data_IF_101162896619
#
_entry.id   IF_101162896619
#
_cell.length_a   1.000
_cell.length_b   1.000
_cell.length_c   1.000
_cell.angle_alpha   90.00
_cell.angle_beta   90.00
_cell.angle_gamma   90.00
#
_symmetry.space_group_name_H-M   'P 1'
#
loop_
_entity.id
_entity.type
_entity.pdbx_description
1 polymer ?
#
# COMPACT_ATOMS: atom_id res chain seq x y z
N UNK A 1 -76.35 -31.22 13.75
CA UNK A 1 -74.89 -31.52 13.71
C UNK A 1 -74.64 -32.24 12.72
N UNK A 2 -74.50 -31.91 11.62
CA UNK A 2 -73.74 -32.55 10.78
C UNK A 2 -72.92 -31.59 9.30
N UNK A 3 -72.17 -30.57 9.08
CA UNK A 3 -71.90 -29.70 8.76
C UNK A 3 -70.45 -29.44 8.37
N UNK A 4 -69.47 -30.17 9.41
CA UNK A 4 -68.13 -30.22 9.38
C UNK A 4 -66.91 -30.76 8.97
N UNK A 5 -67.63 -32.40 8.29
CA UNK A 5 -66.65 -33.07 7.61
C UNK A 5 -66.45 -32.97 5.95
N UNK A 6 -67.05 -31.86 4.97
CA UNK A 6 -66.45 -32.36 4.00
C UNK A 6 -65.78 -31.16 3.37
N UNK A 7 -65.20 -30.43 4.31
CA UNK A 7 -64.11 -29.33 3.64
C UNK A 7 -62.82 -29.73 3.37
N UNK A 8 -62.66 -31.01 3.43
CA UNK A 8 -61.12 -32.11 3.11
C UNK A 8 -61.45 -32.75 1.96
N UNK A 9 -62.75 -33.41 1.66
CA UNK A 9 -62.35 -33.83 0.41
C UNK A 9 -62.24 -33.81 -1.35
N UNK A 10 -61.66 -32.56 -1.24
CA UNK A 10 -61.87 -31.73 -2.52
C UNK A 10 -60.63 -30.87 -2.98
N UNK A 11 -59.47 -31.75 -2.62
CA UNK A 11 -58.36 -31.50 -3.34
C UNK A 11 -57.94 -31.55 -4.42
N UNK A 12 -58.04 -31.46 -5.24
CA UNK A 12 -57.45 -31.98 -6.93
C UNK A 12 -56.42 -32.21 -6.57
N UNK A 13 -55.72 -33.75 -7.36
CA UNK A 13 -54.32 -33.79 -7.05
C UNK A 13 -54.12 -33.43 -8.05
N UNK A 14 -53.74 -32.79 -9.24
CA UNK A 14 -53.34 -31.80 -10.02
C UNK A 14 -52.47 -30.82 -9.08
N UNK A 15 -53.57 -29.82 -8.18
CA UNK A 15 -52.86 -28.80 -7.73
C UNK A 15 -52.07 -29.32 -6.56
N UNK A 16 -52.01 -30.50 -6.09
CA UNK A 16 -51.13 -30.68 -4.78
C UNK A 16 -49.51 -31.44 -5.70
N UNK A 17 -49.54 -31.68 -6.90
CA UNK A 17 -48.57 -32.22 -7.35
C UNK A 17 -47.83 -30.91 -7.86
N UNK A 18 -48.56 -29.73 -8.29
CA UNK A 18 -48.06 -28.54 -8.36
C UNK A 18 -47.73 -27.87 -7.17
N UNK A 19 -47.93 -28.02 -6.67
CA UNK A 19 -47.27 -26.99 -4.96
C UNK A 19 -46.10 -27.73 -4.43
N UNK A 20 -46.42 -29.38 -4.72
CA UNK A 20 -45.03 -30.37 -4.03
C UNK A 20 -43.71 -29.92 -5.15
N UNK A 21 -44.10 -29.60 -6.42
CA UNK A 21 -43.04 -29.37 -6.98
C UNK A 21 -42.44 -27.93 -7.29
N UNK A 22 -43.41 -26.74 -6.86
CA UNK A 22 -43.29 -25.80 -6.76
C UNK A 22 -42.14 -25.24 -5.36
N UNK A 23 -42.62 -25.94 -4.41
CA UNK A 23 -41.89 -26.40 -3.04
C UNK A 23 -40.21 -26.81 -3.26
N UNK A 24 -40.39 -27.59 -4.31
CA UNK A 24 -39.19 -28.41 -4.29
C UNK A 24 -38.37 -27.76 -5.18
N UNK A 25 -38.71 -27.10 -5.91
CA UNK A 25 -37.52 -26.09 -6.95
C UNK A 25 -37.51 -24.85 -6.13
N UNK A 26 -38.13 -24.39 -4.87
CA UNK A 26 -38.16 -23.36 -3.82
C UNK A 26 -37.02 -23.60 -2.90
N UNK A 27 -36.96 -24.85 -2.58
CA UNK A 27 -35.99 -25.87 -1.47
C UNK A 27 -34.47 -25.69 -2.37
N UNK A 28 -34.43 -26.28 -3.70
CA UNK A 28 -33.12 -25.96 -4.38
C UNK A 28 -33.28 -24.78 -5.05
N UNK A 29 -33.67 -23.31 -4.62
CA UNK A 29 -32.97 -21.90 -4.68
C UNK A 29 -32.02 -21.80 -3.38
N UNK A 30 -32.84 -22.28 -2.35
CA UNK A 30 -32.23 -21.83 -1.35
C UNK A 30 -30.66 -22.29 -0.85
N UNK A 31 -30.43 -23.71 -1.20
CA UNK A 31 -29.11 -24.60 -1.18
C UNK A 31 -28.12 -23.49 -2.32
N UNK A 32 -28.16 -23.25 -2.98
CA UNK A 32 -27.35 -22.37 -4.08
C UNK A 32 -26.48 -21.51 -3.35
N UNK A 33 -26.88 -20.62 -2.16
CA UNK A 33 -26.12 -19.73 -2.01
C UNK A 33 -25.00 -20.05 -0.86
N UNK A 34 -24.48 -21.62 -1.19
CA UNK A 34 -23.11 -22.00 0.10
C UNK A 34 -22.16 -20.79 -0.67
N UNK A 35 -21.83 -19.81 0.12
CA UNK A 35 -20.50 -18.90 -0.21
C UNK A 35 -19.74 -20.35 0.14
N UNK A 36 -18.74 -20.53 -0.77
CA UNK A 36 -17.24 -21.34 -0.93
C UNK A 36 -16.89 -20.53 0.18
N UNK A 37 -15.87 -21.27 1.56
CA UNK A 37 -15.24 -20.63 2.04
C UNK A 37 -14.02 -19.94 1.43
N UNK A 38 -13.30 -18.25 1.22
CA UNK A 38 -12.64 -17.84 1.03
C UNK A 38 -11.28 -18.48 1.32
N UNK A 39 -10.67 -19.51 0.54
CA UNK A 39 -9.56 -19.72 0.93
C UNK A 39 -8.49 -18.75 1.29
N UNK A 40 -8.17 -18.91 2.54
CA UNK A 40 -6.85 -17.86 3.68
C UNK A 40 -5.74 -17.84 2.25
N UNK A 41 -5.78 -16.78 1.46
CA UNK A 41 -4.60 -16.70 0.80
C UNK A 41 -3.35 -16.47 1.52
N UNK A 42 -2.16 -17.20 1.28
CA UNK A 42 -1.03 -16.69 1.87
C UNK A 42 -0.73 -14.88 2.08
N UNK A 43 -0.83 -14.44 2.48
CA UNK A 43 0.00 -12.98 2.34
C UNK A 43 1.24 -12.82 2.18
N UNK A 44 1.85 -13.30 1.00
CA UNK A 44 3.84 -13.31 1.15
C UNK A 44 3.88 -12.01 1.12
N UNK A 45 3.60 -10.85 1.07
CA UNK A 45 4.21 -9.33 0.95
C UNK A 45 4.69 -9.13 2.29
N UNK A 46 4.66 -9.82 3.02
CA UNK A 46 5.26 -9.73 4.75
C UNK A 46 6.56 -10.14 4.64
N UNK A 47 7.17 -10.93 4.13
CA UNK A 47 8.25 -11.54 3.76
C UNK A 47 8.98 -10.73 2.80
N UNK A 48 8.91 -9.50 2.53
CA UNK A 48 9.53 -8.46 1.57
C UNK A 48 9.89 -7.16 2.48
N UNK A 49 11.53 -7.58 2.52
CA UNK A 49 11.96 -6.71 3.42
C UNK A 49 12.80 -5.31 2.05
N UNK A 50 12.33 -4.25 2.29
CA UNK A 50 12.56 -3.34 0.98
C UNK A 50 13.79 -2.43 1.05
N UNK A 51 14.57 -2.79 2.70
CA UNK A 51 15.86 -2.86 2.60
C UNK A 51 17.24 -3.27 2.25
N UNK A 52 16.86 -4.19 1.57
CA UNK A 52 17.60 -5.51 1.03
C UNK A 52 18.22 -4.43 -0.20
N UNK A 53 19.42 -4.60 0.43
CA UNK A 53 20.46 -3.75 -1.37
C UNK A 53 20.54 -2.17 -1.14
N UNK A 54 19.73 -1.48 -0.11
CA UNK A 54 20.33 -0.63 0.25
C UNK A 54 21.42 -0.01 0.71
N UNK A 55 22.39 -1.24 0.61
CA UNK A 55 23.69 -0.89 1.33
C UNK A 55 24.62 -1.22 0.98
N UNK A 56 26.02 -1.18 0.99
CA UNK A 56 27.07 -0.99 -0.12
C UNK A 56 26.98 -0.77 -1.43
N UNK A 57 27.23 -1.88 -2.26
CA UNK A 57 26.76 -1.43 -3.84
C UNK A 57 25.60 -2.36 -3.97
N UNK A 58 24.79 -2.55 -3.90
CA UNK A 58 23.11 -2.88 -3.97
C UNK A 58 22.34 -1.81 -4.78
N UNK A 59 22.51 -1.15 -4.54
CA UNK A 59 21.82 0.64 -4.86
C UNK A 59 20.56 0.24 -5.38
N UNK A 60 19.81 -0.28 -4.51
CA UNK A 60 17.84 -0.02 -4.28
C UNK A 60 17.67 0.99 -3.46
N UNK A 61 16.35 1.12 -3.52
CA UNK A 61 15.65 2.42 -2.35
C UNK A 61 14.53 1.75 -1.94
N UNK A 62 14.19 1.91 -0.68
CA UNK A 62 13.08 1.44 0.10
C UNK A 62 11.37 1.73 -0.01
N UNK A 63 11.57 2.59 -1.03
CA UNK A 63 10.38 3.55 -1.16
C UNK A 63 8.86 2.68 -1.63
N UNK A 64 7.78 3.11 -1.79
CA UNK A 64 6.95 2.15 -1.84
C UNK A 64 6.76 2.43 -3.87
N UNK A 65 6.49 1.00 -4.25
CA UNK A 65 5.99 1.34 -5.55
C UNK A 65 4.98 0.03 -6.26
N UNK A 66 4.22 -0.10 -6.62
CA UNK A 66 3.73 -1.16 -7.20
C UNK A 66 4.60 -1.78 -8.11
N UNK A 67 4.33 -3.33 -8.14
CA UNK A 67 4.89 -4.16 -9.74
C UNK A 67 5.02 -3.65 -10.54
N UNK A 68 6.31 -3.75 -11.29
CA UNK A 68 5.73 -3.04 -12.58
C UNK A 68 5.62 -1.53 -12.87
N UNK A 69 5.49 -0.76 -11.53
CA UNK A 69 4.77 0.72 -11.83
C UNK A 69 5.68 1.90 -12.72
N UNK A 70 4.87 2.43 -12.97
CA UNK A 70 5.66 3.69 -13.62
C UNK A 70 6.12 4.92 -12.51
N UNK A 71 5.78 4.77 -11.07
CA UNK A 71 6.13 5.71 -10.02
C UNK A 71 6.68 4.68 -9.02
N UNK A 72 7.98 5.21 -8.46
CA UNK A 72 8.74 4.72 -7.66
C UNK A 72 9.03 5.46 -6.41
N UNK A 73 8.51 5.85 -5.82
CA UNK A 73 8.70 7.04 -4.78
C UNK A 73 9.15 6.54 -3.75
N UNK A 74 10.22 7.28 -3.24
CA UNK A 74 10.97 7.07 -2.12
C UNK A 74 11.93 8.45 -1.98
N UNK A 75 12.15 7.79 -0.26
CA UNK A 75 13.63 9.01 0.23
C UNK A 75 14.69 9.18 -1.14
N UNK A 76 15.41 10.38 -0.87
CA UNK A 76 16.18 10.89 -1.70
C UNK A 76 17.05 11.53 -0.47
N UNK A 77 18.44 10.98 -0.26
CA UNK A 77 19.46 11.23 0.57
C UNK A 77 20.40 12.45 0.87
N UNK A 78 20.25 13.40 -0.79
CA UNK A 78 20.16 14.31 -0.98
C UNK A 78 22.10 14.15 -1.71
N UNK A 79 23.07 13.32 -0.96
CA UNK A 79 24.27 13.32 -1.08
C UNK A 79 24.77 12.56 -2.45
N UNK A 80 25.93 13.36 -3.33
CA UNK A 80 26.75 12.30 -4.34
C UNK A 80 27.12 11.32 -4.05
N UNK A 81 27.32 10.45 -4.62
CA UNK A 81 28.27 9.32 -5.00
C UNK A 81 27.71 7.67 -5.25
N UNK A 82 28.81 7.33 -5.61
CA UNK A 82 28.56 5.98 -6.20
C UNK A 82 27.61 4.80 -5.62
N UNK A 83 27.36 5.38 -4.27
CA UNK A 83 26.69 4.08 -3.65
C UNK A 83 24.97 4.33 -3.28
N UNK A 84 24.81 6.14 -3.63
CA UNK A 84 23.73 6.47 -3.73
C UNK A 84 23.18 6.62 -5.08
N UNK A 85 23.40 5.95 -6.43
CA UNK A 85 22.95 6.31 -7.45
C UNK A 85 21.59 5.70 -7.35
N UNK A 86 21.01 5.03 -6.51
CA UNK A 86 19.77 4.56 -6.15
C UNK A 86 18.72 6.16 -5.96
N UNK A 87 19.41 7.25 -4.96
CA UNK A 87 18.77 8.28 -4.21
C UNK A 87 19.15 7.75 -2.83
N UNK A 88 18.55 6.73 -2.16
CA UNK A 88 19.10 6.31 -0.99
C UNK A 88 19.96 5.36 -0.43
N UNK A 89 21.20 5.78 0.26
CA UNK A 89 22.08 4.60 1.47
C UNK A 89 21.46 4.69 2.70
N UNK A 90 21.84 3.28 2.90
CA UNK A 90 21.29 2.70 4.30
C UNK A 90 22.26 3.88 5.66
N UNK A 91 23.31 4.00 5.34
CA UNK A 91 23.90 4.40 6.32
C UNK A 91 23.75 5.65 6.51
N UNK A 92 23.31 6.56 5.49
CA UNK A 92 22.94 8.09 5.64
C UNK A 92 22.04 8.47 6.11
N UNK A 93 22.24 9.26 7.16
CA UNK A 93 21.30 9.89 8.32
C UNK A 93 20.46 11.19 7.95
N UNK A 94 20.64 11.74 6.55
CA UNK A 94 20.11 12.78 6.33
C UNK A 94 18.50 12.70 5.05
N UNK A 95 17.96 13.24 4.92
CA UNK A 95 16.59 13.43 3.48
C UNK A 95 16.90 14.41 2.96
N UNK A 96 16.85 14.72 1.96
CA UNK A 96 16.78 15.65 1.36
C UNK A 96 15.18 16.18 0.43
N UNK A 97 14.48 14.89 0.42
CA UNK A 97 13.59 15.27 -0.61
C UNK A 97 12.66 13.48 -0.58
N UNK A 98 11.47 13.67 -1.28
CA UNK A 98 11.02 12.60 -1.51
C UNK A 98 10.35 12.05 -3.27
N UNK A 99 11.52 11.87 -4.10
CA UNK A 99 10.90 12.14 -5.44
C UNK A 99 10.15 10.82 -6.11
N UNK A 100 9.43 10.67 -7.35
CA UNK A 100 8.95 10.25 -7.73
C UNK A 100 9.23 8.91 -8.97
N UNK A 101 10.54 8.94 -9.14
CA UNK A 101 10.96 8.38 -10.18
C UNK A 101 12.64 7.74 -9.49
N UNK A 102 12.91 6.44 -9.56
CA UNK A 102 14.00 6.16 -9.26
C UNK A 102 14.29 4.72 -9.86
N UNK A 103 16.08 4.16 -10.14
CA UNK A 103 16.31 3.36 -10.73
C UNK A 103 17.03 2.39 -9.23
N UNK A 104 16.67 1.69 -9.95
CA UNK A 104 17.59 0.51 -9.27
C UNK A 104 18.70 -0.13 -9.81
N UNK A 105 20.21 -0.61 -9.07
CA UNK A 105 21.36 -1.40 -9.97
C UNK A 105 21.85 -0.48 -10.15
N UNK A 106 23.16 -0.72 -10.40
CA UNK A 106 24.57 -0.50 -10.71
C UNK A 106 24.63 0.71 -12.16
N UNK A 107 24.63 2.39 -12.00
CA UNK A 107 24.72 2.74 -13.45
C UNK A 107 25.03 4.55 -13.18
N UNK A 108 23.93 4.72 -13.89
CA UNK A 108 24.48 6.73 -13.45
C UNK A 108 23.08 6.75 -12.36
N UNK A 109 23.73 7.78 -11.39
CA UNK A 109 22.36 8.74 -10.98
C UNK A 109 21.33 9.76 -11.45
N UNK A 110 20.39 8.92 -12.14
CA UNK A 110 19.56 9.39 -12.71
C UNK A 110 18.06 9.66 -12.59
N UNK A 111 17.05 10.13 -13.17
CA UNK A 111 15.74 10.46 -12.29
C UNK A 111 15.55 11.78 -10.57
N UNK A 112 15.27 10.64 -10.20
CA UNK A 112 14.53 11.90 -9.10
C UNK A 112 13.20 12.84 -9.38
N UNK A 113 13.06 12.57 -10.60
CA UNK A 113 12.30 13.82 -10.70
C UNK A 113 10.91 13.89 -9.76
N UNK A 114 10.36 14.93 -9.71
CA UNK A 114 9.10 15.58 -9.13
C UNK A 114 9.59 15.16 -7.62
N UNK A 115 10.27 15.99 -6.99
CA UNK A 115 11.08 15.84 -5.48
C UNK A 115 10.18 16.64 -4.71
N UNK A 116 10.00 16.22 -3.57
CA UNK A 116 9.07 17.37 -2.30
C UNK A 116 10.05 17.13 -1.19
N UNK A 117 10.21 18.29 -0.27
CA UNK A 117 10.61 18.25 0.96
C UNK A 117 9.71 19.32 1.65
N UNK A 118 8.90 18.34 2.78
CA UNK A 118 8.05 19.37 3.50
C UNK A 118 8.76 19.69 4.49
N UNK A 119 8.69 21.54 4.77
CA UNK A 119 9.50 21.61 6.24
C UNK A 119 8.05 22.81 7.02
N UNK A 120 8.73 23.12 8.14
CA UNK A 120 8.26 23.73 9.23
C UNK A 120 9.24 25.09 8.97
N UNK A 121 8.05 26.13 9.40
CA UNK A 121 9.21 27.21 9.38
C UNK A 121 9.76 28.28 11.00
N UNK A 122 10.29 28.82 10.90
CA UNK A 122 11.61 28.81 10.08
C UNK A 122 12.38 27.70 9.61
N UNK A 123 12.10 27.27 8.22
CA UNK A 123 13.60 26.35 8.33
C UNK A 123 15.09 27.25 7.42
N UNK A 124 16.29 26.01 8.03
CA UNK A 124 17.35 26.26 7.51
C UNK A 124 17.57 25.84 6.29
N UNK A 125 18.20 26.54 5.19
CA UNK A 125 18.62 26.36 4.14
C UNK A 125 20.22 25.83 4.18
N UNK A 126 20.45 24.78 4.12
CA UNK A 126 21.83 24.32 4.53
C UNK A 126 22.90 24.71 3.14
N UNK A 127 23.94 24.89 3.54
CA UNK A 127 25.24 24.88 2.36
C UNK A 127 25.07 23.85 1.41
N UNK A 128 25.24 23.99 0.40
CA UNK A 128 25.40 22.75 -0.90
C UNK A 128 27.06 21.84 -0.02
N UNK A 129 26.12 20.70 -0.66
CA UNK A 129 25.17 19.94 -1.91
C UNK A 129 24.11 19.14 -1.80
N UNK A 130 23.64 19.36 -0.14
CA UNK A 130 22.38 19.29 0.79
C UNK A 130 21.25 19.80 0.19
N UNK A 131 21.24 21.18 0.21
CA UNK A 131 20.17 22.19 0.15
C UNK A 131 19.10 21.98 1.68
N UNK A 132 18.04 22.69 1.12
CA UNK A 132 16.71 21.81 2.52
C UNK A 132 16.76 20.43 2.42
N UNK A 133 17.01 19.59 3.86
CA UNK A 133 17.44 18.55 4.25
C UNK A 133 17.15 17.89 5.53
N UNK A 134 16.22 17.30 5.91
CA UNK A 134 16.27 16.85 7.70
C UNK A 134 17.21 15.33 7.78
N UNK A 135 17.27 15.38 9.02
CA UNK A 135 18.06 14.41 9.89
C UNK A 135 17.00 13.73 10.37
N UNK A 136 17.06 12.15 10.07
CA UNK A 136 16.18 10.86 10.35
C UNK A 136 16.81 10.05 11.43
N UNK A 137 16.45 8.79 11.29
CA UNK A 137 17.08 7.70 12.35
C UNK A 137 16.04 6.69 11.59
N UNK A 138 17.13 5.51 11.79
CA UNK A 138 16.43 3.88 11.30
C UNK A 138 15.02 3.66 12.41
N UNK A 139 15.54 4.37 13.45
CA UNK A 139 14.23 4.10 14.56
C UNK A 139 13.12 4.55 14.04
N UNK A 140 13.18 5.16 13.44
CA UNK A 140 11.97 6.04 13.48
C UNK A 140 11.23 5.75 11.45
N UNK A 141 11.93 4.90 11.30
CA UNK A 141 11.74 4.65 9.63
C UNK A 141 11.43 3.46 9.16
N UNK A 142 10.43 2.94 8.77
CA UNK A 142 9.88 1.74 8.32
C UNK A 142 9.30 1.46 7.03
N UNK A 143 9.44 0.57 6.22
CA UNK A 143 9.08 0.15 4.98
C UNK A 143 8.71 -1.16 4.62
N UNK A 144 7.45 -1.47 4.19
CA UNK A 144 6.90 -2.91 3.99
C UNK A 144 6.42 -3.17 2.20
N UNK A 145 6.25 -4.21 1.44
CA UNK A 145 5.67 -3.79 -0.06
C UNK A 145 5.04 -2.74 -0.37
N UNK A 146 5.20 -1.82 -1.07
CA UNK A 146 3.98 -0.75 -1.25
C UNK A 146 3.70 0.57 -0.33
N UNK A 147 4.67 0.57 0.99
CA UNK A 147 4.71 1.41 1.70
C UNK A 147 5.86 1.57 2.38
N UNK A 148 6.43 3.28 2.68
CA UNK A 148 7.01 3.64 3.03
C UNK A 148 7.15 4.82 4.44
N UNK A 149 7.68 4.85 5.27
CA UNK A 149 7.58 6.01 6.39
C UNK A 149 8.55 6.45 7.26
N UNK A 150 8.56 7.46 7.18
CA UNK A 150 10.21 8.27 7.76
C UNK A 150 9.15 9.17 9.03
N UNK A 151 9.84 9.68 10.26
CA UNK A 151 10.33 10.65 10.99
C UNK A 151 11.11 11.95 10.45
N UNK A 152 10.91 13.02 10.01
CA UNK A 152 11.78 13.91 9.67
C UNK A 152 11.86 14.79 11.04
N UNK A 153 13.18 14.59 11.53
CA UNK A 153 13.68 15.01 12.86
C UNK A 153 13.64 16.67 13.25
N UNK A 154 14.04 17.23 12.14
CA UNK A 154 14.62 18.51 12.11
C UNK A 154 13.07 19.82 12.13
N UNK A 155 12.16 19.38 11.40
CA UNK A 155 10.60 19.58 11.15
C UNK A 155 10.08 18.93 12.22
N UNK A 156 9.90 17.90 13.00
CA UNK A 156 8.97 16.44 13.45
C UNK A 156 7.70 16.98 12.21
N UNK A 157 8.11 16.71 11.14
CA UNK A 157 7.21 15.93 10.24
C UNK A 157 6.97 14.43 10.10
N UNK A 158 6.23 13.53 10.14
CA UNK A 158 5.81 12.38 9.64
C UNK A 158 5.43 12.25 8.15
N UNK A 159 6.04 11.14 7.67
CA UNK A 159 6.25 11.17 6.09
C UNK A 159 5.72 9.94 5.81
N UNK A 160 4.58 9.85 4.87
CA UNK A 160 4.52 8.39 4.53
C UNK A 160 4.00 8.33 3.39
N UNK A 161 4.66 7.43 2.68
CA UNK A 161 4.56 7.30 1.22
C UNK A 161 4.20 5.87 0.64
N UNK A 162 2.88 5.93 -0.33
CA UNK A 162 2.73 4.57 -0.96
C UNK A 162 2.04 5.20 -2.48
N UNK A 163 2.38 3.92 -3.32
CA UNK A 163 2.04 3.91 -4.93
C UNK A 163 1.53 3.20 -5.50
N UNK A 164 0.53 3.40 -6.30
CA UNK A 164 -0.17 2.81 -7.50
C UNK A 164 0.42 2.82 -9.07
N UNK A 165 0.61 1.78 -9.69
CA UNK A 165 1.15 1.60 -11.32
C UNK A 165 1.48 3.38 -11.87
N UNK A 166 0.35 3.92 -11.42
CA UNK A 166 0.62 5.76 -12.43
C UNK A 166 0.63 6.46 -11.45
N UNK A 167 0.47 6.82 -10.10
CA UNK A 167 -0.10 7.47 -9.13
C UNK A 167 0.89 7.57 -7.88
N UNK A 168 1.98 8.04 -7.47
CA UNK A 168 2.23 8.47 -5.71
C UNK A 168 1.50 9.23 -4.95
N UNK A 169 1.53 8.90 -3.60
CA UNK A 169 0.81 9.66 -2.58
C UNK A 169 2.03 9.69 -1.57
N UNK A 170 1.89 11.16 -1.17
CA UNK A 170 2.74 11.59 -0.39
C UNK A 170 2.13 12.14 0.96
N UNK A 171 2.07 11.57 2.40
CA UNK A 171 1.00 12.22 3.17
C UNK A 171 2.39 12.77 4.12
N UNK A 172 1.80 13.81 4.51
CA UNK A 172 2.95 14.55 5.81
C UNK A 172 1.99 15.18 6.76
N UNK A 173 2.00 14.70 8.33
CA UNK A 173 1.61 15.16 9.33
C UNK A 173 2.89 16.08 9.49
N UNK A 174 2.20 17.25 10.16
CA UNK A 174 2.57 18.28 10.68
C UNK A 174 2.66 18.29 11.95
N UNK A 175 3.41 18.97 12.96
CA UNK A 175 3.35 19.07 14.34
C UNK A 175 2.05 20.00 14.79
N UNK A 176 1.50 20.14 15.49
CA UNK A 176 0.71 21.16 16.23
C UNK A 176 1.27 21.96 16.58
N UNK A 177 0.54 22.80 16.50
CA UNK A 177 0.75 24.50 16.22
C UNK A 177 0.62 24.95 17.79
#
# INVERSE_FOLDING_TARGET
HTKSINYLKNSNPSRMKVLFHSLFILLFVFTACTSTPKQATIDYTQYVNPFIGTDFTGNTYPGAQAPFGMVQLSPDNGLPGWDRISGYFYPDSTIAGFSHTHLSGTGAGDLYDISFMPVTLPYKEAEVPLGIHSRFSHDDESATAGYYQVLLKDYNINVELTATERCGIQRYTFPEA
#
